data_IF_927876383994
#
_entry.id   IF_927876383994
#
_cell.length_a   1.000
_cell.length_b   1.000
_cell.length_c   1.000
_cell.angle_alpha   90.00
_cell.angle_beta   90.00
_cell.angle_gamma   90.00
#
_symmetry.space_group_name_H-M   'P 1'
#
loop_
_entity.id
_entity.type
_entity.pdbx_description
1 polymer ?
#
# COMPACT_ATOMS: atom_id res chain seq x y z
N UNK A 1 -15.48 13.90 -1.33
CA UNK A 1 -15.27 14.64 -2.65
C UNK A 1 -13.79 15.25 -1.87
N UNK A 2 -12.89 15.17 -1.14
CA UNK A 2 -11.88 15.49 -0.04
C UNK A 2 -10.88 15.45 0.25
N UNK A 3 -9.98 14.20 -0.24
CA UNK A 3 -9.17 13.95 -0.35
C UNK A 3 -7.95 13.50 -1.22
N UNK A 4 -8.26 14.00 -2.72
CA UNK A 4 -7.47 14.44 -3.62
C UNK A 4 -6.72 16.03 -2.99
N UNK A 5 -7.91 16.61 -2.97
CA UNK A 5 -7.60 17.95 -1.87
C UNK A 5 -6.64 18.29 -1.17
N UNK A 6 -6.60 17.29 -0.22
CA UNK A 6 -5.56 17.41 1.35
C UNK A 6 -4.35 17.11 -0.11
N UNK A 7 -4.28 16.12 -0.30
CA UNK A 7 -2.57 15.39 -0.90
C UNK A 7 -2.29 16.51 -1.83
N UNK A 8 -3.06 17.35 -2.94
CA UNK A 8 -2.59 18.01 -3.50
C UNK A 8 -2.12 19.59 -2.41
N UNK A 9 -3.06 20.01 -1.36
CA UNK A 9 -3.07 21.14 -0.41
C UNK A 9 -1.36 20.85 0.17
N UNK A 10 -1.03 19.55 0.88
CA UNK A 10 -0.08 19.40 1.15
C UNK A 10 1.33 19.62 0.64
N UNK A 11 0.94 19.08 -0.93
CA UNK A 11 2.36 18.79 -2.11
C UNK A 11 2.55 20.44 -1.87
N UNK A 12 1.76 21.46 -2.32
CA UNK A 12 1.80 22.67 -2.81
C UNK A 12 2.35 23.37 -1.84
N UNK A 13 2.05 23.26 -0.32
CA UNK A 13 2.16 23.46 0.74
C UNK A 13 3.79 23.18 0.97
N UNK A 14 4.05 22.17 0.68
CA UNK A 14 5.66 21.57 0.96
C UNK A 14 6.62 21.65 -0.20
N UNK A 15 6.10 22.15 -1.75
CA UNK A 15 6.78 22.59 -1.97
C UNK A 15 7.41 23.98 -2.49
N UNK A 16 6.11 24.77 -1.65
CA UNK A 16 7.06 26.30 -1.09
C UNK A 16 7.24 26.18 0.10
N UNK A 17 7.57 25.07 0.67
CA UNK A 17 8.72 24.75 1.99
C UNK A 17 10.19 23.84 2.01
N UNK A 18 10.39 23.52 0.20
CA UNK A 18 10.99 22.49 -0.08
C UNK A 18 12.97 22.50 0.42
N UNK A 19 13.15 23.94 1.05
CA UNK A 19 14.41 24.56 1.57
C UNK A 19 14.35 24.01 2.81
N UNK A 20 13.17 24.06 3.48
CA UNK A 20 12.98 23.77 5.24
C UNK A 20 12.68 22.64 5.47
N UNK A 21 12.89 22.49 7.02
CA UNK A 21 12.93 20.91 7.82
C UNK A 21 11.50 20.33 7.41
N UNK A 22 11.10 19.00 6.83
CA UNK A 22 9.71 18.39 6.87
C UNK A 22 9.13 18.44 8.16
N UNK A 23 10.20 18.13 8.93
CA UNK A 23 9.75 18.12 10.46
C UNK A 23 9.33 19.37 11.24
N UNK A 24 9.66 20.69 11.40
CA UNK A 24 9.24 21.27 12.00
C UNK A 24 9.09 22.64 10.84
N UNK A 25 9.04 22.65 9.90
CA UNK A 25 8.94 23.92 8.89
C UNK A 25 9.94 24.98 9.23
N UNK A 26 10.73 24.91 10.35
CA UNK A 26 11.36 26.22 10.32
C UNK A 26 13.20 25.88 9.55
N UNK A 27 14.13 26.64 9.40
CA UNK A 27 15.09 26.71 8.73
C UNK A 27 16.24 25.26 9.25
N UNK A 28 16.69 24.99 7.77
CA UNK A 28 17.07 23.63 7.80
C UNK A 28 18.44 23.29 9.06
N UNK A 29 18.51 22.23 9.66
CA UNK A 29 19.59 22.00 10.85
C UNK A 29 20.28 20.52 10.86
N UNK A 30 20.99 20.55 11.41
CA UNK A 30 21.82 19.46 11.29
C UNK A 30 20.85 18.13 11.89
N UNK A 31 20.68 17.13 10.71
CA UNK A 31 20.04 15.56 11.45
C UNK A 31 21.05 14.96 11.17
N UNK A 32 20.86 13.91 12.33
CA UNK A 32 22.16 13.06 12.51
C UNK A 32 21.45 11.92 11.33
N UNK A 33 22.57 11.62 10.13
CA UNK A 33 22.16 9.85 9.57
C UNK A 33 21.91 10.72 8.02
N UNK A 34 22.26 12.13 7.96
CA UNK A 34 21.89 12.15 6.48
C UNK A 34 22.30 11.21 4.94
N UNK A 35 21.50 10.84 4.81
CA UNK A 35 21.27 10.27 3.35
C UNK A 35 20.82 11.56 2.51
N UNK A 36 21.93 11.81 1.55
CA UNK A 36 21.38 12.62 0.72
C UNK A 36 19.92 12.47 0.53
N UNK A 37 18.90 13.17 -0.01
CA UNK A 37 17.55 12.77 -0.76
C UNK A 37 17.84 12.49 -2.12
N UNK A 38 17.48 10.88 -2.04
CA UNK A 38 17.83 10.00 -2.82
C UNK A 38 15.92 10.11 -3.84
N UNK A 39 16.13 9.83 -5.00
CA UNK A 39 14.84 9.62 -5.74
C UNK A 39 14.57 8.28 -5.02
N UNK A 40 13.03 8.29 -4.64
CA UNK A 40 12.80 7.48 -4.36
C UNK A 40 12.33 6.47 -5.35
N UNK A 41 12.87 4.82 -5.20
CA UNK A 41 12.88 3.88 -6.78
C UNK A 41 11.81 3.09 -5.99
N UNK A 42 10.88 2.36 -7.24
CA UNK A 42 10.30 1.20 -6.46
C UNK A 42 11.42 -0.14 -6.74
N UNK A 43 11.91 -0.40 -6.39
CA UNK A 43 12.91 -1.62 -6.20
C UNK A 43 12.35 -3.45 -5.53
N UNK A 44 11.17 -3.58 -6.66
CA UNK A 44 10.71 -5.30 -6.20
C UNK A 44 11.81 -6.34 -5.68
N UNK A 45 12.26 -6.19 -6.42
CA UNK A 45 13.32 -7.29 -6.05
C UNK A 45 14.19 -7.40 -4.84
N UNK A 46 14.70 -6.27 -4.51
CA UNK A 46 15.14 -6.16 -3.19
C UNK A 46 14.12 -6.21 -1.56
N UNK A 47 12.76 -6.66 -2.24
CA UNK A 47 11.70 -6.92 -0.79
C UNK A 47 12.00 -8.43 -0.45
N UNK A 48 12.51 -9.32 -1.23
CA UNK A 48 13.05 -10.75 -0.68
C UNK A 48 11.84 -11.76 -0.06
N UNK A 49 10.96 -10.93 -0.51
CA UNK A 49 9.72 -11.91 -0.49
C UNK A 49 9.13 -13.80 -0.72
N UNK A 50 8.76 -13.68 0.54
CA UNK A 50 8.69 -15.37 0.81
C UNK A 50 7.80 -15.69 -0.45
N UNK A 51 8.32 -17.04 -1.07
CA UNK A 51 7.49 -17.68 -1.97
C UNK A 51 6.00 -17.92 -1.53
N UNK A 52 5.07 -18.01 -2.90
CA UNK A 52 3.65 -18.66 -1.90
C UNK A 52 3.42 -19.83 -1.95
N UNK A 53 3.03 -20.26 -1.07
CA UNK A 53 2.50 -21.54 -0.81
C UNK A 53 2.15 -22.27 -1.92
N UNK A 54 2.04 -23.47 -2.71
CA UNK A 54 2.05 -24.15 -3.85
C UNK A 54 1.97 -23.00 -5.10
N UNK A 55 3.21 -21.90 -4.91
CA UNK A 55 3.47 -21.45 -6.09
C UNK A 55 4.29 -21.93 -6.95
N UNK A 56 4.36 -23.00 -7.38
CA UNK A 56 5.08 -23.95 -7.97
C UNK A 56 5.37 -23.85 -9.88
N UNK A 57 6.25 -23.21 -9.98
CA UNK A 57 6.58 -22.49 -12.06
C UNK A 57 5.98 -24.17 -12.17
N UNK A 58 4.77 -23.40 -13.08
CA UNK A 58 4.17 -24.83 -14.26
C UNK A 58 2.39 -24.23 -13.53
N UNK A 59 1.88 -23.68 -12.73
CA UNK A 59 0.61 -23.47 -11.95
C UNK A 59 0.35 -21.91 -12.33
N UNK A 60 1.39 -21.14 -11.74
CA UNK A 60 1.15 -19.59 -11.91
C UNK A 60 2.31 -18.87 -11.12
N UNK A 61 2.70 -17.71 -11.51
CA UNK A 61 3.81 -16.77 -10.81
C UNK A 61 3.78 -16.12 -9.52
N UNK A 62 4.47 -15.71 -9.38
CA UNK A 62 4.49 -15.19 -7.74
C UNK A 62 5.40 -13.32 -8.24
N UNK A 63 4.64 -12.52 -7.97
CA UNK A 63 4.89 -10.99 -8.07
C UNK A 63 5.40 -10.86 -6.44
N UNK A 64 6.63 -9.83 -6.45
CA UNK A 64 6.90 -9.49 -5.37
C UNK A 64 6.46 -7.87 -5.15
N UNK A 65 5.29 -8.15 -4.50
CA UNK A 65 4.64 -6.63 -4.02
C UNK A 65 5.20 -5.92 -2.88
N UNK A 66 5.33 -4.44 -3.32
CA UNK A 66 4.87 -3.72 -1.69
C UNK A 66 3.84 -3.94 -1.28
N UNK A 67 3.55 -3.95 0.28
CA UNK A 67 2.74 -2.98 0.72
C UNK A 67 2.02 -1.98 0.86
N UNK A 68 3.30 -0.79 1.13
CA UNK A 68 2.85 0.17 1.22
C UNK A 68 4.17 0.77 -0.91
N UNK A 69 3.49 0.75 -1.88
CA UNK A 69 3.52 0.95 -3.02
C UNK A 69 4.43 2.49 -2.98
N UNK A 70 5.96 1.91 -3.31
CA UNK A 70 6.94 3.53 -3.48
C UNK A 70 6.32 4.30 -4.51
N UNK A 71 5.91 4.56 -5.37
CA UNK A 71 5.64 5.31 -6.81
C UNK A 71 4.43 5.51 -6.28
N UNK A 72 3.38 4.69 -6.57
CA UNK A 72 2.12 5.41 -6.25
C UNK A 72 1.89 5.80 -4.65
N UNK A 73 1.87 5.21 -3.93
CA UNK A 73 1.75 5.67 -2.68
C UNK A 73 2.43 6.47 -1.69
N UNK A 74 3.83 6.07 -1.38
CA UNK A 74 4.97 6.59 -0.71
C UNK A 74 5.07 7.97 -0.97
N UNK A 75 5.90 7.73 -2.56
CA UNK A 75 6.27 9.14 -3.43
C UNK A 75 5.05 10.55 -3.28
N UNK A 76 3.85 10.33 -3.08
CA UNK A 76 3.14 11.22 -3.37
C UNK A 76 2.79 12.07 -2.57
N UNK A 77 3.36 11.46 -1.10
CA UNK A 77 3.03 12.50 0.05
C UNK A 77 4.62 12.84 0.36
N UNK A 78 5.03 13.76 -0.27
CA UNK A 78 6.20 14.68 -0.81
C UNK A 78 6.79 14.71 0.69
N UNK A 79 6.20 15.34 1.82
CA UNK A 79 6.67 15.54 3.04
C UNK A 79 7.54 14.22 3.81
N UNK A 80 6.30 13.40 3.93
CA UNK A 80 6.22 12.04 4.33
C UNK A 80 8.14 11.35 3.74
N UNK A 81 7.60 11.64 2.69
CA UNK A 81 8.70 10.93 1.60
C UNK A 81 10.66 11.47 2.33
N UNK A 82 10.40 12.88 2.59
CA UNK A 82 11.25 13.49 3.10
C UNK A 82 11.45 13.17 4.09
N UNK A 83 11.01 13.37 4.83
CA UNK A 83 11.00 12.88 6.29
C UNK A 83 11.94 11.35 6.97
N UNK A 84 10.78 10.65 5.69
CA UNK A 84 11.29 9.26 6.00
C UNK A 84 12.91 8.87 5.52
N UNK A 85 13.27 9.56 4.35
CA UNK A 85 14.44 9.44 3.74
C UNK A 85 15.72 10.34 4.35
N UNK A 86 15.22 10.98 5.32
CA UNK A 86 15.76 11.69 6.26
C UNK A 86 16.58 10.98 7.16
N UNK A 87 15.44 10.04 7.73
CA UNK A 87 15.77 9.26 8.67
C UNK A 87 16.83 7.58 8.28
N UNK A 88 16.75 7.98 6.87
CA UNK A 88 17.22 6.51 6.11
C UNK A 88 16.39 5.22 5.91
N UNK A 89 14.87 5.70 6.16
CA UNK A 89 14.37 4.43 5.74
C UNK A 89 13.63 3.89 4.27
N UNK A 90 14.09 2.74 4.28
CA UNK A 90 14.31 2.29 2.95
C UNK A 90 12.91 1.24 2.94
N UNK A 91 11.63 1.78 1.92
CA UNK A 91 10.47 1.59 1.78
C UNK A 91 10.72 0.06 0.76
N UNK A 92 11.96 -0.13 0.30
CA UNK A 92 11.87 -1.54 -0.58
C UNK A 92 12.78 -2.63 0.36
N UNK A 93 12.97 -2.30 1.62
CA UNK A 93 13.45 -3.33 3.10
C UNK A 93 12.08 -5.03 3.04
N UNK A 94 12.74 -5.99 3.13
CA UNK A 94 11.76 -6.92 2.87
C UNK A 94 10.89 -6.82 3.65
N UNK A 95 10.78 -6.39 4.96
CA UNK A 95 9.21 -6.12 5.97
C UNK A 95 8.15 -5.03 5.08
N UNK A 96 8.30 -4.38 4.08
CA UNK A 96 7.25 -3.65 3.24
C UNK A 96 7.21 -4.54 1.84
N UNK A 97 7.33 -6.04 1.93
CA UNK A 97 7.35 -6.54 0.79
C UNK A 97 6.32 -7.87 1.41
N UNK A 98 5.34 -8.35 0.37
CA UNK A 98 5.06 -9.50 0.12
C UNK A 98 4.91 -10.62 -1.14
N UNK A 99 4.61 -11.78 -1.16
CA UNK A 99 4.73 -12.60 -2.00
C UNK A 99 3.31 -12.50 -2.53
N UNK A 100 2.68 -12.11 -4.00
CA UNK A 100 1.94 -12.20 -4.43
C UNK A 100 1.20 -13.14 -5.47
N UNK A 101 0.63 -13.94 -5.83
CA UNK A 101 0.39 -15.21 -7.45
C UNK A 101 -0.01 -14.23 -7.88
N UNK A 102 0.51 -14.65 -8.94
CA UNK A 102 0.20 -13.62 -10.50
C UNK A 102 -0.05 -14.52 -11.46
N UNK A 103 -0.45 -13.78 -13.19
CA UNK A 103 -0.35 -14.96 -13.95
C UNK A 103 0.54 -15.88 -14.42
N UNK A 104 0.96 -16.66 -15.13
CA UNK A 104 1.40 -17.37 -15.59
C UNK A 104 1.47 -17.71 -17.61
N UNK A 105 2.26 -17.09 -18.11
CA UNK A 105 1.63 -16.74 -19.78
C UNK A 105 2.97 -18.11 -20.21
N UNK A 106 2.52 -18.62 -20.90
CA UNK A 106 0.61 -18.67 -21.69
C UNK A 106 0.05 -19.89 -20.47
N UNK A 107 -1.16 -19.61 -19.87
CA UNK A 107 -2.16 -20.39 -19.53
C UNK A 107 -2.75 -21.16 -20.61
N UNK A 108 -2.91 -22.55 -20.18
CA UNK A 108 -3.56 -23.55 -21.24
C UNK A 108 -3.24 -23.43 -22.80
N UNK A 109 -1.98 -22.93 -23.03
CA UNK A 109 -1.58 -22.71 -24.57
C UNK A 109 -2.46 -21.07 -24.91
N UNK A 110 -2.77 -20.02 -23.87
CA UNK A 110 -3.18 -19.12 -24.26
C UNK A 110 -2.48 -17.76 -23.56
N UNK A 111 -2.56 -16.71 -23.96
CA UNK A 111 -1.91 -15.51 -23.17
C UNK A 111 -2.89 -15.28 -22.34
N UNK A 112 -2.64 -15.00 -21.03
CA UNK A 112 -3.51 -13.83 -20.16
C UNK A 112 -4.63 -13.45 -20.20
N UNK A 113 -3.47 -12.51 -21.39
CA UNK A 113 -4.17 -11.11 -21.99
C UNK A 113 -5.66 -11.68 -22.81
N UNK A 114 -5.47 -12.97 -23.45
CA UNK A 114 -6.51 -13.26 -24.50
C UNK A 114 -7.91 -14.13 -23.72
N UNK A 115 -7.80 -14.57 -22.46
CA UNK A 115 -8.81 -15.14 -21.78
C UNK A 115 -9.88 -13.93 -21.90
N UNK A 116 -11.11 -14.57 -21.69
CA UNK A 116 -12.23 -13.66 -21.41
C UNK A 116 -12.19 -13.62 -19.99
N UNK A 117 -12.68 -12.56 -19.36
CA UNK A 117 -13.38 -11.52 -17.95
C UNK A 117 -13.48 -12.95 -17.10
N UNK A 118 -14.44 -14.01 -17.58
CA UNK A 118 -14.73 -15.14 -16.40
C UNK A 118 -14.07 -16.13 -16.42
N UNK A 119 -12.94 -16.39 -17.94
CA UNK A 119 -12.17 -17.55 -17.60
C UNK A 119 -10.79 -16.87 -16.94
N UNK A 120 -10.66 -15.30 -16.78
CA UNK A 120 -9.55 -14.76 -16.23
C UNK A 120 -10.20 -15.12 -14.41
N UNK A 121 -11.55 -14.50 -14.29
CA UNK A 121 -11.97 -14.75 -13.05
C UNK A 121 -11.74 -16.22 -12.26
N UNK A 122 -12.35 -17.25 -13.15
CA UNK A 122 -11.99 -18.41 -12.80
C UNK A 122 -11.09 -19.18 -12.59
N UNK A 123 -9.69 -18.81 -12.90
CA UNK A 123 -8.33 -18.64 -12.96
C UNK A 123 -7.97 -18.41 -11.75
N UNK A 124 -8.06 -16.82 -11.33
CA UNK A 124 -7.43 -16.05 -10.11
C UNK A 124 -8.19 -16.93 -9.21
N UNK A 125 -9.43 -16.96 -8.99
CA UNK A 125 -10.15 -17.47 -8.34
C UNK A 125 -9.92 -19.18 -7.60
N UNK A 126 -9.12 -19.91 -8.57
CA UNK A 126 -8.77 -20.95 -8.35
C UNK A 126 -7.28 -21.17 -8.02
N UNK A 127 -6.76 -19.67 -8.41
CA UNK A 127 -5.41 -19.56 -7.67
C UNK A 127 -5.39 -19.24 -6.23
N UNK A 128 -6.34 -18.70 -6.10
CA UNK A 128 -6.67 -17.68 -4.67
C UNK A 128 -7.44 -18.90 -3.49
N UNK A 129 -7.79 -19.81 -3.85
CA UNK A 129 -8.29 -20.93 -3.40
C UNK A 129 -7.37 -22.02 -3.00
N UNK A 130 -6.46 -21.83 -3.89
CA UNK A 130 -5.20 -22.77 -3.25
C UNK A 130 -4.00 -22.08 -2.56
N UNK A 131 -4.14 -20.98 -3.20
CA UNK A 131 -2.73 -20.13 -2.60
C UNK A 131 -3.15 -19.73 -1.17
N UNK A 132 -4.21 -19.25 -0.49
CA UNK A 132 -4.65 -18.27 -0.08
C UNK A 132 -4.75 -16.96 0.02
N UNK A 133 -3.41 -16.38 -1.00
CA UNK A 133 -3.20 -15.17 -1.09
C UNK A 133 -4.18 -14.58 -2.48
N UNK A 134 -4.21 -13.29 -2.40
CA UNK A 134 -4.85 -12.45 -3.44
C UNK A 134 -4.24 -12.67 -4.94
N UNK A 135 -5.27 -12.35 -5.78
CA UNK A 135 -4.23 -12.53 -6.97
C UNK A 135 -3.89 -11.03 -7.25
N UNK A 136 -2.89 -10.60 -7.70
CA UNK A 136 -1.95 -9.86 -8.16
C UNK A 136 -1.61 -9.45 -9.58
N UNK A 137 -2.92 -9.23 -10.08
CA UNK A 137 -3.25 -8.78 -11.64
C UNK A 137 -4.07 -7.61 -11.78
N UNK A 138 -3.77 -6.68 -12.11
CA UNK A 138 -4.69 -5.60 -11.90
C UNK A 138 -3.95 -4.41 -11.84
N UNK A 139 -3.11 -3.58 -12.81
CA UNK A 139 -3.09 -1.98 -11.38
C UNK A 139 -3.83 -1.77 -10.71
N UNK A 140 -3.40 -0.86 -9.65
CA UNK A 140 -3.65 -0.59 -8.48
C UNK A 140 -4.75 0.90 -8.48
N UNK A 141 -4.69 0.94 -10.06
CA UNK A 141 -5.92 2.10 -9.68
C UNK A 141 -7.04 1.22 -10.28
N UNK A 142 -7.89 0.80 -9.33
CA UNK A 142 -9.36 0.02 -9.37
C UNK A 142 -10.10 1.42 -8.65
N UNK A 143 -11.09 2.22 -9.36
CA UNK A 143 -11.79 2.76 -9.03
C UNK A 143 -13.21 2.28 -8.81
N UNK A 144 -13.48 2.67 -7.62
CA UNK A 144 -14.90 1.41 -7.11
C UNK A 144 -16.14 2.59 -7.21
N UNK A 145 -17.14 2.58 -7.72
CA UNK A 145 -17.99 3.54 -7.92
C UNK A 145 -18.58 3.27 -6.03
N UNK A 146 -19.36 4.45 -5.77
CA UNK A 146 -19.60 4.46 -4.14
C UNK A 146 -21.30 4.54 -4.38
N UNK A 147 -22.37 4.34 -3.89
CA UNK A 147 -23.58 4.12 -3.92
C UNK A 147 -23.80 5.68 -3.05
N UNK A 148 -24.62 6.06 -3.50
CA UNK A 148 -25.68 6.88 -2.93
C UNK A 148 -25.77 7.28 -1.67
N UNK A 149 -25.81 6.80 -0.97
CA UNK A 149 -25.96 6.38 0.82
C UNK A 149 -24.75 6.14 1.51
N UNK A 150 -23.60 6.28 0.65
CA UNK A 150 -21.99 5.80 1.44
C UNK A 150 -22.09 6.73 3.15
N UNK A 151 -22.64 7.81 3.38
CA UNK A 151 -22.81 8.58 4.83
C UNK A 151 -23.45 8.52 5.70
N UNK A 152 -24.38 7.75 5.67
CA UNK A 152 -25.08 7.72 6.62
C UNK A 152 -24.50 6.57 7.63
N UNK A 153 -23.99 6.72 8.61
CA UNK A 153 -23.35 6.55 9.96
C UNK A 153 -25.08 6.45 11.28
N UNK A 154 -25.85 5.51 10.45
CA UNK A 154 -26.64 4.80 11.31
C UNK A 154 -25.85 3.28 12.13
N UNK A 155 -25.92 3.29 13.45
CA UNK A 155 -25.75 2.36 14.11
C UNK A 155 -26.54 1.04 13.55
N UNK A 156 -25.56 -0.08 13.36
CA UNK A 156 -26.32 -1.39 13.03
C UNK A 156 -25.06 -2.12 12.82
N UNK A 157 -25.26 -3.44 13.38
CA UNK A 157 -24.00 -4.74 12.83
C UNK A 157 -23.92 -5.09 11.88
N UNK A 158 -24.11 -4.54 10.50
CA UNK A 158 -24.49 -4.57 9.18
C UNK A 158 -23.72 -4.13 8.23
N UNK A 159 -23.07 -3.35 8.83
CA UNK A 159 -22.03 -2.81 7.69
C UNK A 159 -20.45 -3.62 7.25
N UNK A 160 -21.35 -4.77 6.65
CA UNK A 160 -20.09 -5.52 6.56
C UNK A 160 -19.51 -5.42 5.02
N UNK A 161 -18.35 -4.87 5.27
CA UNK A 161 -16.94 -5.09 4.06
C UNK A 161 -17.56 -4.38 2.62
N UNK A 162 -17.43 -3.41 2.73
CA UNK A 162 -17.21 -2.36 1.54
C UNK A 162 -16.44 -1.88 0.78
N UNK A 163 -15.65 -2.56 0.02
CA UNK A 163 -13.84 -2.31 -0.55
C UNK A 163 -14.73 -1.34 -1.84
N UNK A 164 -14.68 0.05 -1.17
CA UNK A 164 -15.22 1.48 -1.90
C UNK A 164 -13.89 2.79 -2.73
N UNK A 165 -12.92 1.69 -2.18
CA UNK A 165 -11.31 2.47 -2.42
C UNK A 165 -10.34 1.93 -3.02
N UNK A 166 -10.27 2.00 -3.87
CA UNK A 166 -8.61 1.57 -4.08
C UNK A 166 -7.55 1.37 -3.20
N UNK A 167 -6.84 0.88 -3.20
CA UNK A 167 -5.67 0.04 -2.04
C UNK A 167 -4.78 1.11 -1.94
N UNK A 168 -4.47 1.69 -3.05
CA UNK A 168 -3.61 3.14 -3.47
C UNK A 168 -3.99 4.08 -2.11
N UNK A 169 -5.18 4.16 -2.01
CA UNK A 169 -5.92 5.30 -1.92
C UNK A 169 -6.23 5.38 -0.08
N UNK A 170 -6.20 3.68 -0.56
CA UNK A 170 -6.24 3.95 1.47
C UNK A 170 -4.84 3.88 2.21
N UNK A 171 -4.07 3.51 1.05
CA UNK A 171 -2.44 3.45 2.03
C UNK A 171 -2.56 4.78 1.93
N UNK A 172 -2.35 5.77 0.73
CA UNK A 172 -2.38 7.22 1.38
C UNK A 172 -3.00 7.81 1.98
N UNK A 173 -3.98 7.79 2.30
CA UNK A 173 -5.06 8.11 3.21
C UNK A 173 -4.40 8.03 4.82
N UNK A 174 -3.88 7.05 4.97
CA UNK A 174 -3.08 6.45 5.88
C UNK A 174 -1.40 7.21 6.27
N UNK A 175 -0.88 7.32 5.38
CA UNK A 175 0.35 7.77 4.78
C UNK A 175 0.05 9.80 5.58
N UNK A 176 -1.22 10.09 4.55
CA UNK A 176 -1.33 12.13 4.94
C UNK A 176 -1.58 11.78 6.63
N UNK A 177 -2.46 11.10 6.76
CA UNK A 177 -3.23 11.19 8.36
C UNK A 177 -1.39 11.01 9.66
N UNK A 178 -0.81 9.58 9.07
CA UNK A 178 0.93 9.98 9.44
C UNK A 178 1.87 11.16 10.00
N UNK A 179 1.57 11.61 8.27
CA UNK A 179 2.05 13.11 8.13
C UNK A 179 1.73 14.15 9.11
N UNK A 180 0.28 14.23 9.24
CA UNK A 180 -0.52 15.32 10.11
C UNK A 180 -0.07 14.97 11.29
N UNK A 181 -0.14 13.93 12.11
CA UNK A 181 0.44 13.79 13.54
C UNK A 181 1.53 14.13 13.49
N UNK A 182 2.61 13.42 12.84
CA UNK A 182 4.24 14.24 12.83
C UNK A 182 4.27 15.51 12.81
N UNK A 183 3.66 16.05 11.85
CA UNK A 183 3.48 17.59 11.96
C UNK A 183 3.04 18.53 13.51
N UNK A 184 2.21 18.04 13.44
CA UNK A 184 1.60 18.19 15.16
C UNK A 184 2.61 18.09 16.27
N UNK A 185 3.36 17.53 16.35
CA UNK A 185 4.30 17.01 17.35
C UNK A 185 5.51 17.83 17.37
N UNK A 186 5.61 18.68 16.84
CA UNK A 186 6.88 19.62 16.25
C UNK A 186 8.41 18.83 16.68
N UNK A 187 8.69 17.74 15.63
CA UNK A 187 9.71 16.67 16.27
C UNK A 187 10.78 16.69 16.44
N UNK A 188 11.62 18.09 15.92
CA UNK A 188 13.22 18.40 15.68
C UNK A 188 13.62 19.00 17.20
N UNK A 189 12.98 18.58 18.36
CA UNK A 189 13.13 19.07 19.32
C UNK A 189 13.69 18.08 21.07
N UNK A 190 12.93 16.81 20.70
CA UNK A 190 14.21 15.59 20.94
C UNK A 190 14.64 14.62 19.82
N UNK A 191 15.38 15.01 18.96
CA UNK A 191 16.52 14.18 17.64
C UNK A 191 16.37 12.94 17.91
N UNK A 192 16.86 11.86 18.98
CA UNK A 192 17.07 10.87 18.94
C UNK A 192 16.20 9.74 19.26
N UNK A 193 14.98 10.37 20.03
CA UNK A 193 14.33 9.03 20.38
C UNK A 193 12.92 9.30 19.53
N UNK A 194 12.51 10.20 18.54
CA UNK A 194 11.35 10.43 17.56
C UNK A 194 11.85 9.90 16.63
N UNK A 195 13.31 10.14 15.79
CA UNK A 195 13.93 8.88 14.74
C UNK A 195 12.96 7.16 14.37
N UNK A 196 13.27 6.36 15.41
CA UNK A 196 12.99 5.50 15.68
C UNK A 196 11.07 5.25 15.68
N UNK A 197 10.76 6.27 16.22
CA UNK A 197 9.38 6.16 15.96
C UNK A 197 8.49 6.54 14.67
N UNK A 198 9.05 7.68 13.96
CA UNK A 198 8.46 7.79 12.45
C UNK A 198 8.92 6.09 11.80
N UNK A 199 9.76 5.67 11.93
CA UNK A 199 10.16 4.16 11.20
C UNK A 199 9.22 3.49 11.91
N UNK A 200 9.07 3.12 12.85
CA UNK A 200 8.32 2.18 13.76
C UNK A 200 6.61 2.46 13.40
N UNK A 201 5.78 3.67 13.14
CA UNK A 201 4.83 3.90 12.32
C UNK A 201 4.83 3.49 11.14
N UNK A 202 5.51 3.73 10.50
CA UNK A 202 5.87 2.85 9.01
C UNK A 202 5.94 1.56 8.54
N UNK A 203 6.67 1.21 9.55
CA UNK A 203 6.85 -0.46 9.72
C UNK A 203 5.37 -0.81 10.27
N UNK A 204 5.05 -0.14 11.45
CA UNK A 204 3.21 -0.66 12.07
C UNK A 204 2.58 -0.18 11.10
N UNK A 205 2.56 0.23 10.24
CA UNK A 205 1.61 0.47 8.93
C UNK A 205 1.39 -0.64 7.93
N UNK A 206 3.12 -0.79 7.10
CA UNK A 206 3.25 -2.09 6.41
C UNK A 206 2.77 -3.47 7.02
N UNK A 207 2.62 -3.53 8.69
CA UNK A 207 2.59 -5.12 9.15
C UNK A 207 1.09 -5.13 9.37
N UNK A 208 0.34 -3.86 9.62
CA UNK A 208 -1.28 -3.73 9.81
C UNK A 208 -1.90 -4.17 8.22
N UNK A 209 -1.16 -3.63 7.29
CA UNK A 209 -1.45 -3.85 5.73
C UNK A 209 -1.76 -5.64 5.24
N UNK A 210 0.38 -6.06 5.85
CA UNK A 210 0.49 -7.62 5.88
C UNK A 210 -0.62 -8.42 6.40
N UNK A 211 -1.02 -7.85 7.63
CA UNK A 211 -1.96 -8.87 8.62
C UNK A 211 -3.19 -9.17 7.97
N UNK A 212 -4.08 -8.10 7.00
CA UNK A 212 -4.58 -7.86 6.71
C UNK A 212 -4.74 -8.81 6.01
N UNK A 213 -4.09 -8.46 4.38
CA UNK A 213 -3.69 -9.17 3.51
C UNK A 213 -3.43 -11.20 3.41
N UNK A 214 -2.91 -11.35 5.03
CA UNK A 214 -2.53 -12.93 5.54
C UNK A 214 -4.01 -13.38 5.73
N UNK A 215 -4.81 -12.30 6.25
CA UNK A 215 -5.74 -12.70 6.76
C UNK A 215 -7.10 -13.63 5.84
N UNK A 216 -6.54 -13.10 4.60
CA UNK A 216 -7.12 -13.60 2.97
C UNK A 216 -7.37 -15.20 2.86
N UNK A 217 -6.23 -15.97 3.79
CA UNK A 217 -6.23 -17.26 3.74
C UNK A 217 -7.75 -17.96 4.33
N UNK A 218 -7.96 -17.33 5.46
CA UNK A 218 -8.60 -17.54 6.60
C UNK A 218 -9.85 -17.45 6.41
N UNK A 219 -10.47 -15.91 5.83
CA UNK A 219 -11.45 -15.17 5.55
C UNK A 219 -11.25 -14.46 4.60
N UNK A 220 -11.39 -14.53 3.54
CA UNK A 220 -11.54 -13.28 2.28
C UNK A 220 -11.60 -12.13 2.35
N UNK A 221 -12.88 -12.26 3.19
CA UNK A 221 -13.66 -10.95 3.19
C UNK A 221 -12.23 -9.56 4.62
N UNK A 222 -11.53 -10.40 5.58
CA UNK A 222 -11.05 -9.62 6.37
C UNK A 222 -9.58 -8.79 5.74
N UNK A 223 -9.31 -9.86 4.79
CA UNK A 223 -8.55 -8.47 4.07
C UNK A 223 -9.36 -7.12 3.85
N UNK A 224 -10.17 -6.78 4.07
CA UNK A 224 -10.73 -5.21 4.19
C UNK A 224 -9.96 -4.34 5.01
N UNK A 225 -9.87 -3.14 4.56
CA UNK A 225 -10.20 -2.69 3.20
C UNK A 225 -9.19 -3.05 1.98
N UNK A 226 -8.51 -4.12 2.02
CA UNK A 226 -6.87 -3.88 1.37
C UNK A 226 -7.00 -5.23 0.12
N UNK A 227 -7.92 -4.99 -0.97
CA UNK A 227 -7.90 -5.76 -2.28
C UNK A 227 -7.03 -5.38 -3.14
N UNK A 228 -5.97 -5.82 -3.43
CA UNK A 228 -4.86 -5.65 -4.45
C UNK A 228 -5.39 -5.96 -5.90
N UNK A 229 -6.65 -6.49 -5.96
CA UNK A 229 -7.13 -6.63 -7.27
C UNK A 229 -9.10 -6.33 -7.58
N UNK A 230 -9.80 -5.95 -8.18
CA UNK A 230 -10.75 -6.41 -8.45
C UNK A 230 -11.57 -7.72 -8.13
N UNK A 231 -10.67 -8.87 -8.95
CA UNK A 231 -10.64 -10.41 -9.09
C UNK A 231 -10.72 -10.72 -7.39
N UNK A 232 -10.01 -10.55 -6.92
CA UNK A 232 -9.84 -10.94 -5.38
C UNK A 232 -10.88 -9.98 -4.19
N UNK A 233 -11.35 -9.24 -4.60
CA UNK A 233 -12.23 -8.65 -4.11
C UNK A 233 -13.72 -9.16 -4.21
N UNK A 234 -13.74 -8.87 -5.69
CA UNK A 234 -14.81 -9.75 -6.18
C UNK A 234 -15.38 -11.51 -5.41
N UNK A 235 -13.66 -12.25 -5.38
CA UNK A 235 -13.33 -13.60 -4.91
C UNK A 235 -13.64 -13.70 -3.22
N UNK A 236 -13.75 -12.81 -2.66
CA UNK A 236 -13.99 -11.90 -1.09
C UNK A 236 -15.90 -12.13 -1.02
N UNK A 237 -16.18 -11.76 -1.82
CA UNK A 237 -17.73 -11.36 -1.60
C UNK A 237 -18.74 -12.83 -1.60
N UNK A 238 -18.26 -13.90 -2.35
CA UNK A 238 -18.76 -14.86 -2.88
C UNK A 238 -19.26 -15.15 -4.15
#
# INVERSE_FOLDING_TARGET
MTEIAELVYMNVAEEAAKDKCPFCYKAPHSFPGKGKSKAIKSKPNQLNCADVPNGSPGKHTTAKHHLICAIQCFAKVKRLARMATMIGYDINDPPNGLGLPTFRNPYGGKKYSDLSDEEKQTVASRVMKTTGAQWHVGHHAVEISLPDDWDVEEGGEDNEYRHQVSYDTTVIRHLIALTEDWAAANPCEDESKKHSALKNDLDQLSERIRNKLQAFKVEPKRSSPYFVSERAFTYAQG
#
